data_IF_390321043263
#
_entry.id   IF_390321043263
#
_cell.length_a   1.000
_cell.length_b   1.000
_cell.length_c   1.000
_cell.angle_alpha   90.00
_cell.angle_beta   90.00
_cell.angle_gamma   90.00
#
_symmetry.space_group_name_H-M   'P 1'
#
loop_
_entity.id
_entity.type
_entity.pdbx_description
1 polymer ?
#
# COMPACT_ATOMS: atom_id res chain seq x y z
N UNK A 1 16.00 -3.72 10.79
CA UNK A 1 16.53 -3.60 9.01
C UNK A 1 17.94 -4.25 9.43
N UNK A 2 18.91 -2.90 8.86
CA UNK A 2 19.92 -2.76 8.44
C UNK A 2 21.39 -3.61 10.00
N UNK A 3 20.44 -3.87 11.12
CA UNK A 3 20.76 -4.48 12.37
C UNK A 3 20.58 -6.39 12.08
N UNK A 4 19.78 -6.12 11.79
CA UNK A 4 19.18 -7.40 11.48
C UNK A 4 19.80 -8.81 10.09
N UNK A 5 20.13 -7.92 9.42
CA UNK A 5 20.43 -8.25 8.20
C UNK A 5 21.82 -8.32 8.47
N UNK A 6 22.81 -7.31 9.37
CA UNK A 6 24.29 -7.56 9.63
C UNK A 6 24.45 -8.88 10.69
N UNK A 7 23.25 -9.34 11.44
CA UNK A 7 22.92 -10.38 12.25
C UNK A 7 23.12 -11.55 11.35
N UNK A 8 22.32 -11.47 10.62
CA UNK A 8 22.13 -13.37 10.08
C UNK A 8 23.17 -13.37 9.01
N UNK A 9 24.28 -11.66 8.16
CA UNK A 9 25.69 -11.95 7.71
C UNK A 9 26.29 -12.63 8.44
N UNK A 10 26.59 -12.35 9.83
CA UNK A 10 27.58 -12.83 11.02
C UNK A 10 29.03 -11.31 11.06
N UNK A 11 27.93 -10.61 10.92
CA UNK A 11 28.61 -8.89 10.97
C UNK A 11 27.98 -8.73 11.80
N UNK A 12 27.28 -8.85 12.69
CA UNK A 12 27.02 -8.02 13.64
C UNK A 12 28.21 -7.43 14.44
N UNK A 13 28.69 -6.20 15.15
CA UNK A 13 29.07 -5.02 15.82
C UNK A 13 28.60 -4.16 16.01
N UNK A 14 29.20 -3.54 17.03
CA UNK A 14 28.78 -2.63 18.05
C UNK A 14 29.50 -1.45 16.97
N UNK A 15 30.67 -1.29 16.64
CA UNK A 15 30.85 -0.52 15.29
C UNK A 15 30.54 -0.08 14.22
N UNK A 16 29.57 0.89 13.67
CA UNK A 16 28.99 1.14 12.20
C UNK A 16 30.09 0.79 11.46
N UNK A 17 31.16 1.24 11.24
CA UNK A 17 32.32 1.00 10.36
C UNK A 17 33.13 -0.49 10.12
N UNK A 18 32.86 -1.24 10.95
CA UNK A 18 32.74 -2.59 10.93
C UNK A 18 31.91 -2.85 10.73
N UNK A 19 30.93 -2.83 10.62
CA UNK A 19 29.39 -3.14 9.99
C UNK A 19 29.39 -3.23 8.48
N UNK A 20 29.80 -2.10 8.02
CA UNK A 20 30.15 -1.57 6.72
C UNK A 20 31.12 -2.41 6.08
N UNK A 21 32.26 -2.70 6.80
CA UNK A 21 32.96 -3.22 6.07
C UNK A 21 32.95 -4.60 5.48
N UNK A 22 32.08 -5.57 6.61
CA UNK A 22 31.91 -6.71 6.61
C UNK A 22 30.76 -7.08 5.89
N UNK A 23 29.98 -6.23 5.64
CA UNK A 23 28.52 -6.33 4.61
C UNK A 23 29.16 -6.02 3.26
N UNK A 24 30.30 -5.20 3.06
CA UNK A 24 30.84 -4.92 1.51
C UNK A 24 31.82 -6.47 1.03
N UNK A 25 31.70 -7.07 2.22
CA UNK A 25 32.80 -8.33 1.97
C UNK A 25 32.15 -9.59 1.34
N UNK A 26 30.06 -9.53 1.33
CA UNK A 26 29.42 -10.33 1.16
C UNK A 26 29.26 -10.38 -0.22
N UNK A 27 28.83 -11.49 -0.64
CA UNK A 27 28.26 -11.53 -2.16
C UNK A 27 27.10 -10.79 -2.12
N UNK A 28 26.86 -10.53 -3.47
CA UNK A 28 25.28 -10.60 -3.26
C UNK A 28 24.35 -11.72 -2.98
N UNK A 29 24.89 -12.86 -3.06
CA UNK A 29 23.63 -14.23 -2.74
C UNK A 29 23.39 -14.20 -1.09
N UNK A 30 24.96 -13.86 -0.68
CA UNK A 30 24.60 -13.82 0.87
C UNK A 30 24.05 -13.48 1.28
N UNK A 31 23.99 -11.69 0.93
CA UNK A 31 23.05 -10.72 1.25
C UNK A 31 21.54 -11.09 0.86
N UNK A 32 21.03 -11.41 -0.41
CA UNK A 32 20.11 -12.21 -0.83
C UNK A 32 19.41 -13.07 0.24
N UNK A 33 20.21 -13.98 0.53
CA UNK A 33 19.28 -15.03 1.13
C UNK A 33 19.50 -14.72 3.04
N UNK A 34 20.36 -13.56 3.36
CA UNK A 34 20.30 -13.16 4.83
C UNK A 34 18.95 -12.56 4.18
N UNK A 35 18.57 -11.84 3.23
CA UNK A 35 16.98 -10.83 3.18
C UNK A 35 16.03 -11.91 3.36
N UNK A 36 15.96 -12.77 2.98
CA UNK A 36 15.29 -14.22 2.86
C UNK A 36 15.14 -15.01 4.04
N UNK A 37 15.94 -14.53 5.03
CA UNK A 37 16.25 -15.63 6.55
C UNK A 37 15.12 -14.54 7.22
N UNK A 38 15.54 -12.91 7.12
CA UNK A 38 14.91 -11.96 8.13
C UNK A 38 13.41 -11.59 7.84
N UNK A 39 13.18 -11.95 6.59
CA UNK A 39 12.03 -11.80 5.92
C UNK A 39 11.29 -11.10 5.09
N UNK A 40 10.79 -10.87 4.17
CA UNK A 40 10.40 -10.37 3.11
C UNK A 40 9.95 -8.86 3.54
N UNK A 41 9.75 -8.19 4.46
CA UNK A 41 8.97 -7.05 5.00
C UNK A 41 9.12 -6.69 6.47
N UNK A 42 9.00 -5.92 6.87
CA UNK A 42 8.85 -4.87 8.45
C UNK A 42 7.15 -5.93 8.88
N UNK A 43 7.13 -6.26 10.15
CA UNK A 43 5.81 -6.58 10.96
C UNK A 43 5.34 -5.25 10.99
N UNK A 44 4.47 -4.44 10.08
CA UNK A 44 3.39 -3.13 10.34
C UNK A 44 2.91 -2.85 8.86
N UNK A 45 2.47 -1.13 9.25
CA UNK A 45 1.88 -0.81 8.61
C UNK A 45 2.79 -0.33 7.04
N UNK A 46 4.18 -0.05 7.95
CA UNK A 46 5.28 0.02 7.16
C UNK A 46 6.11 -1.01 7.07
N UNK A 47 5.64 -2.22 5.89
CA UNK A 47 6.10 -2.59 5.11
C UNK A 47 7.50 -3.41 4.78
N UNK A 48 8.24 -1.42 4.74
CA UNK A 48 9.36 -1.72 3.39
C UNK A 48 10.46 -1.94 4.97
N UNK A 49 11.64 -2.86 4.75
CA UNK A 49 12.95 -2.89 5.22
C UNK A 49 13.84 -1.58 4.92
N UNK A 50 14.06 -1.78 3.89
CA UNK A 50 15.16 -0.47 3.25
C UNK A 50 14.11 0.26 2.71
N UNK A 51 14.33 1.87 3.20
CA UNK A 51 13.37 2.88 2.87
C UNK A 51 13.76 4.13 3.24
N UNK A 52 13.70 5.24 2.26
CA UNK A 52 14.21 6.57 2.66
C UNK A 52 14.48 6.42 3.85
N UNK A 53 15.82 7.37 4.25
CA UNK A 53 15.56 8.01 5.74
C UNK A 53 15.87 9.42 5.54
N UNK A 54 15.01 10.21 6.37
CA UNK A 54 15.63 11.44 7.02
C UNK A 54 17.34 10.96 7.36
N UNK A 55 17.93 11.83 6.42
CA UNK A 55 19.87 11.62 6.86
C UNK A 55 20.67 12.44 6.74
N UNK A 56 20.14 13.92 6.98
CA UNK A 56 20.73 15.31 6.99
C UNK A 56 20.99 15.62 6.20
N UNK A 57 21.03 14.67 4.80
CA UNK A 57 21.56 15.34 3.73
C UNK A 57 20.51 15.04 2.89
N UNK A 58 20.27 13.99 2.15
CA UNK A 58 19.32 14.08 1.03
C UNK A 58 18.04 14.17 0.95
N UNK A 59 17.29 13.45 2.40
CA UNK A 59 16.37 14.23 3.09
C UNK A 59 16.81 14.70 4.66
N UNK A 60 16.81 16.39 4.89
CA UNK A 60 17.66 16.65 6.00
C UNK A 60 16.39 16.87 7.34
N UNK A 61 15.54 16.99 6.84
CA UNK A 61 14.13 17.03 7.78
C UNK A 61 13.05 15.67 7.20
N UNK A 62 11.80 15.95 8.51
CA UNK A 62 10.75 15.40 8.27
C UNK A 62 10.25 15.77 6.27
N UNK A 63 9.32 15.14 6.30
CA UNK A 63 8.77 14.60 4.94
C UNK A 63 7.56 15.77 4.64
N UNK A 64 6.88 16.27 5.46
CA UNK A 64 6.10 17.37 5.26
C UNK A 64 7.13 18.61 5.56
N UNK A 65 7.77 18.39 6.67
CA UNK A 65 8.59 19.95 6.82
C UNK A 65 9.07 20.50 5.48
N UNK A 66 9.95 19.30 4.67
CA UNK A 66 10.19 19.68 3.21
C UNK A 66 9.54 20.23 2.74
N UNK A 67 8.14 20.12 2.49
CA UNK A 67 6.91 20.03 1.47
C UNK A 67 6.74 21.90 1.70
N UNK A 68 7.23 22.30 2.72
CA UNK A 68 6.74 23.61 3.10
C UNK A 68 7.63 24.69 2.49
N UNK A 69 8.96 23.92 2.29
CA UNK A 69 10.22 24.65 2.34
C UNK A 69 10.17 24.67 0.48
N UNK A 70 10.29 23.64 -0.04
CA UNK A 70 10.06 23.18 -1.71
C UNK A 70 9.55 23.92 -2.34
N UNK A 71 10.13 24.31 -3.80
CA UNK A 71 9.48 24.93 -4.99
C UNK A 71 8.40 24.35 -4.89
N UNK A 72 7.47 24.76 -5.21
CA UNK A 72 5.56 25.04 -5.29
C UNK A 72 5.97 24.52 -7.01
N UNK A 73 5.59 23.00 -7.08
CA UNK A 73 5.14 22.70 -8.83
C UNK A 73 3.74 22.15 -8.80
N UNK A 74 2.90 21.99 -9.90
CA UNK A 74 1.86 21.43 -9.88
C UNK A 74 1.92 20.11 -9.54
N UNK A 75 0.95 19.35 -8.97
CA UNK A 75 1.05 17.98 -8.43
C UNK A 75 0.18 17.24 -8.81
N UNK A 76 -0.10 15.91 -9.50
CA UNK A 76 -0.77 14.69 -9.85
C UNK A 76 -0.82 13.77 -9.10
N UNK A 77 -1.61 13.56 -7.97
CA UNK A 77 -1.91 12.50 -7.20
C UNK A 77 -2.67 11.68 -7.29
N UNK A 78 -2.59 10.52 -7.21
CA UNK A 78 -3.59 9.80 -7.96
C UNK A 78 -3.57 8.44 -6.65
N UNK A 79 -4.74 7.55 -6.32
CA UNK A 79 -5.29 6.15 -5.80
C UNK A 79 -6.39 5.64 -6.57
N UNK A 80 -5.66 3.88 -6.22
CA UNK A 80 -6.81 3.39 -7.09
C UNK A 80 -7.53 2.90 -5.50
N UNK A 81 -8.76 2.41 -5.84
CA UNK A 81 -9.83 2.02 -5.00
C UNK A 81 -9.30 1.33 -4.09
N UNK A 82 -8.83 0.24 -3.96
CA UNK A 82 -8.44 -0.97 -3.60
C UNK A 82 -7.03 -1.15 -3.70
N UNK A 83 -6.00 -0.38 -3.07
CA UNK A 83 -4.56 -0.18 -3.40
C UNK A 83 -4.55 -1.91 -2.95
N UNK A 84 -3.95 -1.90 -1.54
CA UNK A 84 -3.60 -3.12 -1.21
C UNK A 84 -3.80 -4.65 -1.27
N UNK A 85 -4.92 -4.81 -2.52
CA UNK A 85 -5.52 -6.04 -2.52
C UNK A 85 -4.78 -7.13 -3.55
N UNK A 86 -3.74 -6.23 -3.95
CA UNK A 86 -2.75 -6.92 -4.44
C UNK A 86 -1.74 -8.10 -3.44
N UNK A 87 -1.64 -7.24 -2.36
CA UNK A 87 -0.76 -7.49 -1.73
C UNK A 87 -1.52 -8.40 -0.32
N UNK A 88 -2.60 -8.50 -0.06
CA UNK A 88 -3.56 -9.04 0.38
C UNK A 88 -3.91 -9.97 -0.14
N UNK A 89 -4.17 -10.54 -1.17
CA UNK A 89 -5.02 -11.49 -1.93
C UNK A 89 -4.63 -12.10 -3.20
N UNK A 90 -3.45 -11.42 -4.11
CA UNK A 90 -3.21 -12.11 -5.22
C UNK A 90 -2.21 -12.61 -5.11
N UNK A 91 -0.30 -11.46 -4.84
CA UNK A 91 0.29 -11.62 -4.89
C UNK A 91 1.23 -12.58 -3.55
N UNK A 92 0.83 -13.71 -3.42
CA UNK A 92 1.29 -14.27 -1.95
C UNK A 92 2.75 -14.69 -2.01
N UNK A 93 3.46 -14.05 -2.99
CA UNK A 93 5.15 -14.05 -2.90
C UNK A 93 5.25 -13.78 -1.75
N UNK A 94 6.24 -14.58 -0.45
CA UNK A 94 6.97 -14.19 0.65
C UNK A 94 7.98 -13.34 0.47
N UNK A 95 8.62 -13.48 -0.20
CA UNK A 95 9.74 -12.02 -0.07
C UNK A 95 9.10 -10.78 -0.57
N UNK A 96 8.00 -10.49 -1.04
CA UNK A 96 6.92 -9.35 -1.20
C UNK A 96 6.20 -8.49 -0.14
N UNK A 97 5.16 -9.72 0.62
CA UNK A 97 4.17 -9.18 1.41
C UNK A 97 4.30 -10.52 2.34
N UNK A 98 4.04 -9.83 3.76
CA UNK A 98 3.87 -10.88 4.96
C UNK A 98 2.42 -10.61 5.11
N UNK A 99 1.55 -10.31 4.68
CA UNK A 99 -0.25 -9.35 4.49
C UNK A 99 -1.35 -10.33 3.72
N UNK A 100 -0.24 -11.53 2.63
CA UNK A 100 -0.98 -11.96 1.90
C UNK A 100 -2.37 -13.41 2.97
N UNK A 101 -2.93 -13.27 2.34
CA UNK A 101 -4.16 -14.42 3.28
C UNK A 101 -4.26 -15.49 1.70
N UNK A 102 -4.15 -16.37 2.07
CA UNK A 102 -3.93 -17.62 0.94
C UNK A 102 -5.70 -17.88 1.05
N UNK A 103 -6.42 -17.94 -0.37
CA UNK A 103 -8.14 -18.27 -0.32
C UNK A 103 -8.07 -19.86 0.56
N UNK A 104 -7.58 -20.40 0.48
CA UNK A 104 -7.97 -21.66 1.21
C UNK A 104 -7.94 -21.19 3.10
N UNK A 105 -7.75 -20.15 3.27
CA UNK A 105 -7.82 -18.87 4.64
C UNK A 105 -8.88 -18.34 5.01
N UNK A 106 -9.77 -18.20 3.46
CA UNK A 106 -10.70 -17.21 3.37
C UNK A 106 -11.74 -17.13 4.59
N UNK A 107 -12.47 -18.96 4.10
CA UNK A 107 -13.77 -18.96 5.50
C UNK A 107 -13.43 -19.25 6.84
N UNK A 108 -11.96 -19.45 6.90
CA UNK A 108 -11.76 -19.07 8.47
C UNK A 108 -11.43 -17.74 8.65
N UNK A 109 -11.31 -16.77 8.23
CA UNK A 109 -11.31 -15.51 8.50
C UNK A 109 -12.53 -14.80 9.00
N UNK A 110 -12.27 -14.28 10.05
CA UNK A 110 -13.40 -13.50 10.79
C UNK A 110 -12.81 -12.55 11.81
N UNK A 111 -13.93 -11.98 12.39
CA UNK A 111 -13.77 -10.54 13.65
C UNK A 111 -12.36 -10.37 14.25
N UNK A 112 -12.44 -12.01 14.75
CA UNK A 112 -11.39 -12.59 15.74
C UNK A 112 -9.93 -12.48 15.13
N UNK A 113 -10.23 -12.86 13.56
CA UNK A 113 -8.76 -12.53 12.45
C UNK A 113 -8.21 -11.14 12.51
N UNK A 114 -9.14 -9.82 12.35
CA UNK A 114 -9.21 -8.27 12.35
C UNK A 114 -8.57 -7.99 13.43
N UNK A 115 -9.35 -8.11 14.40
CA UNK A 115 -9.00 -7.60 15.58
C UNK A 115 -7.54 -8.75 16.13
N UNK A 116 -6.95 -9.58 15.74
CA UNK A 116 -5.74 -9.72 15.99
C UNK A 116 -4.39 -8.68 15.06
N UNK A 117 -5.37 -8.76 13.37
CA UNK A 117 -4.42 -8.26 12.57
C UNK A 117 -4.48 -6.72 13.01
N UNK A 118 -5.09 -5.83 13.42
CA UNK A 118 -5.13 -4.69 14.30
C UNK A 118 -4.34 -4.57 15.35
N UNK A 119 -4.39 -5.56 16.16
CA UNK A 119 -3.35 -5.37 17.57
C UNK A 119 -2.01 -6.13 17.07
N UNK A 120 -2.04 -6.58 15.93
CA UNK A 120 -0.54 -7.74 15.89
C UNK A 120 0.33 -6.31 14.88
N UNK A 121 -0.35 -5.40 13.78
CA UNK A 121 0.48 -5.11 12.69
C UNK A 121 -0.36 -3.67 12.90
N UNK A 122 -1.31 -3.01 13.07
CA UNK A 122 -2.11 -1.53 12.78
C UNK A 122 -1.04 -0.64 14.08
N UNK A 123 -1.82 -1.39 15.22
CA UNK A 123 -2.02 -0.71 16.42
C UNK A 123 -1.00 -1.72 17.72
N UNK A 124 0.23 -1.66 17.47
CA UNK A 124 0.90 -2.53 18.14
C UNK A 124 1.15 -2.15 19.38
N UNK A 125 1.47 -2.58 20.67
CA UNK A 125 1.67 -2.17 21.63
C UNK A 125 3.64 -1.67 21.31
N UNK A 126 4.60 -1.85 20.52
CA UNK A 126 5.45 -1.81 20.17
C UNK A 126 5.94 -0.33 19.43
N UNK A 127 4.77 -0.07 18.97
CA UNK A 127 4.33 1.91 17.98
C UNK A 127 3.51 2.44 19.57
N UNK A 128 2.83 1.46 19.85
CA UNK A 128 1.56 2.71 20.70
C UNK A 128 1.52 2.91 22.10
N UNK A 129 2.28 1.88 22.79
CA UNK A 129 2.49 1.19 24.13
C UNK A 129 1.40 1.33 24.98
N UNK A 130 1.50 2.24 25.72
CA UNK A 130 -0.19 2.40 26.56
C UNK A 130 -1.30 2.54 26.04
N UNK A 131 -1.33 3.36 24.87
CA UNK A 131 -2.28 4.03 24.04
C UNK A 131 -2.91 2.41 23.01
N UNK A 132 -1.93 1.39 23.00
CA UNK A 132 -2.60 0.73 21.97
C UNK A 132 -3.67 -0.36 21.95
N UNK A 133 -4.32 -0.25 23.25
CA UNK A 133 -5.38 -0.59 23.54
C UNK A 133 -6.43 0.43 22.72
N UNK A 134 -6.66 1.65 23.10
CA UNK A 134 -7.22 2.24 22.78
C UNK A 134 -7.40 2.79 21.24
N UNK A 135 -6.59 2.63 20.63
CA UNK A 135 -6.31 2.54 18.89
C UNK A 135 -6.67 1.39 18.93
N UNK A 136 -6.48 0.69 19.40
CA UNK A 136 -7.17 -0.74 18.84
C UNK A 136 -8.39 -0.85 18.45
N UNK A 137 -9.29 -0.41 19.30
CA UNK A 137 -10.70 0.02 19.82
C UNK A 137 -10.72 1.22 18.58
N UNK A 138 -10.66 2.28 18.76
CA UNK A 138 -11.10 3.32 18.01
C UNK A 138 -10.68 2.48 16.49
N UNK A 139 -9.68 2.04 15.70
CA UNK A 139 -9.44 1.36 14.66
C UNK A 139 -10.67 0.05 14.09
N UNK A 140 -11.08 -0.73 15.00
CA UNK A 140 -11.89 -1.68 14.77
C UNK A 140 -13.52 -0.95 15.08
N UNK A 141 -13.95 -0.31 15.63
CA UNK A 141 -14.86 0.51 15.65
C UNK A 141 -15.07 1.24 14.10
N UNK A 142 -14.13 2.33 13.79
CA UNK A 142 -14.35 3.13 12.33
C UNK A 142 -14.09 1.52 11.16
N UNK A 143 -13.48 0.47 11.16
CA UNK A 143 -13.64 -0.39 9.83
C UNK A 143 -14.45 -1.88 10.34
N UNK A 144 -13.88 -2.57 11.65
CA UNK A 144 -14.83 -3.89 12.06
C UNK A 144 -16.38 -3.86 12.04
N UNK A 145 -16.93 -2.44 12.43
CA UNK A 145 -18.53 -2.55 12.30
C UNK A 145 -19.20 -1.59 11.68
N UNK A 146 -18.46 -0.70 10.90
CA UNK A 146 -18.68 0.28 10.19
C UNK A 146 -19.87 -0.21 8.56
N UNK A 147 -20.95 0.34 8.75
CA UNK A 147 -21.52 -0.17 7.37
C UNK A 147 -21.80 -1.92 7.59
N UNK A 148 -21.54 -2.39 8.60
CA UNK A 148 -21.53 -3.77 8.65
C UNK A 148 -22.99 -4.43 8.07
N UNK A 149 -23.09 -5.44 7.47
CA UNK A 149 -24.53 -5.78 6.89
C UNK A 149 -24.92 -6.90 8.00
N UNK A 150 -26.55 -7.08 7.72
CA UNK A 150 -26.73 -8.11 9.18
C UNK A 150 -26.30 -9.90 9.14
N UNK A 151 -26.15 -10.32 8.06
CA UNK A 151 -25.53 -11.65 7.62
C UNK A 151 -24.23 -10.84 7.19
N UNK A 152 -23.00 -11.02 8.29
CA UNK A 152 -21.88 -11.09 8.47
C UNK A 152 -21.33 -12.12 7.65
N UNK A 153 -20.25 -12.41 6.76
CA UNK A 153 -19.37 -13.45 6.59
C UNK A 153 -18.00 -12.95 6.49
N UNK A 154 -16.95 -14.26 6.01
CA UNK A 154 -15.50 -13.87 6.14
C UNK A 154 -15.22 -12.77 5.28
N UNK A 155 -15.93 -12.52 4.22
CA UNK A 155 -15.79 -12.12 2.75
C UNK A 155 -15.51 -10.34 3.30
N UNK A 156 -16.42 -9.96 4.41
CA UNK A 156 -16.69 -8.68 4.88
C UNK A 156 -15.66 -8.03 5.82
N UNK A 157 -14.68 -9.60 6.35
CA UNK A 157 -14.04 -8.97 7.47
C UNK A 157 -12.52 -8.73 6.65
N UNK A 158 -12.16 -9.69 5.46
CA UNK A 158 -11.34 -9.57 4.25
C UNK A 158 -11.41 -7.91 3.89
N UNK A 159 -12.67 -7.45 3.39
CA UNK A 159 -12.69 -6.22 2.69
C UNK A 159 -12.52 -5.48 4.20
N UNK A 160 -12.72 -5.59 4.98
CA UNK A 160 -11.98 -4.57 5.87
C UNK A 160 -10.37 -4.30 6.85
N UNK A 161 -9.57 -5.91 6.13
CA UNK A 161 -8.47 -6.30 6.20
C UNK A 161 -7.52 -5.56 5.17
N UNK A 162 -8.29 -5.73 4.02
CA UNK A 162 -7.73 -4.78 2.84
C UNK A 162 -7.75 -3.45 2.97
N UNK A 163 -9.59 -2.96 3.52
CA UNK A 163 -9.13 -1.37 3.03
C UNK A 163 -8.44 -0.98 4.36
N UNK A 164 -8.01 -1.59 5.64
CA UNK A 164 -7.33 -0.48 6.67
C UNK A 164 -5.77 -0.94 6.07
N UNK A 165 -5.59 -1.57 5.14
CA UNK A 165 -4.15 -1.73 4.74
C UNK A 165 -3.82 -0.83 3.55
N UNK A 166 -5.11 -0.69 2.62
CA UNK A 166 -5.32 0.54 1.35
C UNK A 166 -5.22 2.26 1.82
N UNK A 167 -5.71 1.80 3.05
CA UNK A 167 -5.79 3.22 3.34
C UNK A 167 -4.41 3.51 4.32
N UNK A 168 -3.98 2.74 5.52
CA UNK A 168 -2.78 3.47 6.23
C UNK A 168 -1.55 3.40 5.10
N UNK A 169 -1.15 2.47 4.19
CA UNK A 169 -0.22 2.37 3.07
C UNK A 169 0.20 3.66 1.75
N UNK A 170 -1.50 3.79 1.67
CA UNK A 170 -1.44 4.64 0.04
C UNK A 170 -2.34 5.63 0.60
N UNK A 171 -3.37 5.74 0.78
CA UNK A 171 -4.68 6.11 0.54
C UNK A 171 -4.10 7.59 1.47
N UNK A 172 -4.65 7.15 2.78
CA UNK A 172 -3.96 8.58 3.99
C UNK A 172 -2.95 9.44 4.19
N UNK A 173 -1.27 8.32 3.87
CA UNK A 173 -0.32 9.26 3.31
C UNK A 173 -0.45 10.07 2.18
N UNK A 174 -0.97 9.49 1.09
CA UNK A 174 -1.09 10.80 0.46
C UNK A 174 -2.16 11.93 0.59
N UNK A 175 -2.91 11.16 0.37
CA UNK A 175 -4.26 12.66 1.67
C UNK A 175 -3.67 13.62 2.68
N UNK A 176 -2.63 13.13 3.33
CA UNK A 176 -1.45 13.97 4.07
C UNK A 176 -0.72 15.09 3.23
N UNK A 177 -0.30 14.28 2.09
CA UNK A 177 1.05 14.83 1.21
C UNK A 177 0.29 16.18 0.89
N UNK A 178 -0.95 15.84 0.00
CA UNK A 178 -1.53 16.66 -1.00
C UNK A 178 -2.16 17.91 0.10
N UNK A 179 -2.43 17.33 1.05
CA UNK A 179 -3.00 18.52 2.00
C UNK A 179 -2.08 19.27 2.31
N UNK A 180 -0.99 18.56 2.68
CA UNK A 180 0.28 19.81 3.02
C UNK A 180 0.77 20.84 1.85
N UNK A 181 0.67 19.90 0.86
CA UNK A 181 0.65 20.77 -0.32
C UNK A 181 -0.05 21.76 -0.28
N UNK A 182 -1.49 21.93 -0.65
CA UNK A 182 -2.46 22.80 -0.29
C UNK A 182 -2.17 23.38 0.01
N UNK A 183 -1.90 23.51 1.42
CA UNK A 183 -1.08 24.63 2.28
C UNK A 183 -0.76 25.55 2.37
N UNK A 184 0.56 24.91 1.47
CA UNK A 184 1.57 25.73 1.18
C UNK A 184 1.24 26.25 -0.62
N UNK A 185 -0.13 26.49 -0.43
CA UNK A 185 -0.49 26.92 -2.11
C UNK A 185 0.58 26.34 -3.47
N UNK A 186 0.64 24.96 -2.95
CA UNK A 186 0.96 24.17 -4.38
C UNK A 186 -0.31 23.35 -5.07
N UNK A 187 -0.33 23.89 -6.45
CA UNK A 187 -1.16 23.20 -7.27
C UNK A 187 -1.31 21.95 -7.02
N UNK A 188 -2.53 21.08 -6.76
CA UNK A 188 -2.79 19.76 -6.77
C UNK A 188 -4.33 19.61 -7.15
N UNK A 189 -3.85 18.38 -8.10
CA UNK A 189 -4.52 17.72 -8.67
C UNK A 189 -5.07 16.38 -8.12
N UNK A 190 -6.25 15.88 -7.74
CA UNK A 190 -6.23 14.54 -7.29
C UNK A 190 -7.02 14.00 -7.64
N UNK A 191 -6.91 12.81 -8.26
CA UNK A 191 -7.87 11.25 -8.71
C UNK A 191 -7.81 10.21 -7.68
N UNK A 192 -8.80 9.24 -8.10
CA UNK A 192 -9.27 8.67 -7.58
C UNK A 192 -9.82 7.02 -8.89
N UNK A 193 -8.64 6.25 -9.09
CA UNK A 193 -8.84 5.19 -9.99
C UNK A 193 -9.91 4.32 -10.15
N UNK A 194 -11.16 4.02 -10.73
CA UNK A 194 -11.97 3.12 -10.10
C UNK A 194 -12.33 2.13 -11.58
N UNK A 195 -11.42 2.48 -12.43
CA UNK A 195 -11.37 1.46 -13.62
C UNK A 195 -10.11 0.28 -13.31
N UNK A 196 -10.78 -0.84 -13.90
CA UNK A 196 -10.03 -1.83 -14.12
C UNK A 196 -10.76 -2.60 -14.78
N UNK A 197 -9.74 -3.68 -15.37
CA UNK A 197 -10.27 -4.93 -16.70
C UNK A 197 -11.00 -5.98 -16.05
N UNK A 198 -11.68 -6.44 -16.22
CA UNK A 198 -12.66 -7.22 -15.37
C UNK A 198 -12.17 -9.01 -15.60
N UNK A 199 -11.48 -9.06 -16.91
CA UNK A 199 -10.97 -10.00 -17.29
C UNK A 199 -9.54 -10.89 -16.68
N UNK A 200 -9.24 -10.04 -15.98
CA UNK A 200 -7.97 -9.85 -15.22
C UNK A 200 -8.21 -10.58 -13.96
N UNK A 201 -9.46 -10.75 -13.77
CA UNK A 201 -9.96 -11.22 -12.24
C UNK A 201 -11.04 -12.59 -12.38
N UNK A 202 -10.67 -13.22 -11.79
CA UNK A 202 -11.67 -14.37 -11.51
C UNK A 202 -13.43 -13.74 -10.63
N UNK A 203 -14.38 -14.52 -11.32
CA UNK A 203 -15.95 -14.08 -10.64
C UNK A 203 -16.14 -14.31 -9.06
N UNK A 204 -15.25 -15.01 -8.32
CA UNK A 204 -15.36 -15.25 -6.72
C UNK A 204 -14.14 -14.46 -6.42
N UNK A 205 -13.67 -13.84 -6.27
CA UNK A 205 -12.45 -12.57 -5.57
C UNK A 205 -13.31 -11.88 -4.13
N UNK A 206 -12.61 -11.76 -3.44
CA UNK A 206 -13.26 -11.77 -2.02
C UNK A 206 -13.63 -9.96 -1.47
N UNK A 207 -13.04 -9.21 -2.39
CA UNK A 207 -12.32 -7.99 -2.31
C UNK A 207 -13.54 -6.74 -3.04
N UNK A 208 -13.97 -5.84 -2.58
CA UNK A 208 -14.34 -5.14 -3.16
C UNK A 208 -14.46 -3.66 -3.64
N UNK A 209 -14.59 -2.83 -4.86
CA UNK A 209 -14.39 -1.56 -4.97
C UNK A 209 -15.96 -1.42 -5.02
N UNK A 210 -16.38 0.22 -4.94
CA UNK A 210 -18.36 0.63 -4.37
C UNK A 210 -18.20 0.97 -5.65
N UNK A 211 -19.08 0.25 -6.63
CA UNK A 211 -19.45 0.55 -7.96
C UNK A 211 -20.92 1.90 -7.63
N UNK A 212 -21.30 1.96 -7.12
CA UNK A 212 -22.36 2.81 -6.41
C UNK A 212 -22.96 1.70 -5.18
N UNK A 213 -22.70 3.07 -4.19
CA UNK A 213 -23.09 3.34 -2.63
C UNK A 213 -24.50 2.42 -2.28
N UNK A 214 -24.03 1.22 -1.44
CA UNK A 214 -25.06 0.11 -0.92
C UNK A 214 -25.06 -0.94 -1.70
N UNK A 215 -24.99 -2.20 -1.34
CA UNK A 215 -25.69 -3.34 -1.53
C UNK A 215 -26.02 -4.05 -3.16
N UNK A 216 -24.97 -4.66 -3.56
CA UNK A 216 -25.22 -6.11 -4.47
C UNK A 216 -23.81 -6.47 -4.57
N UNK A 217 -23.25 -7.44 -3.22
CA UNK A 217 -22.19 -8.61 -3.85
C UNK A 217 -21.59 -8.60 -4.99
N UNK A 218 -20.31 -8.39 -5.25
CA UNK A 218 -19.24 -8.65 -6.49
C UNK A 218 -18.94 -8.37 -7.01
N UNK A 219 -17.89 -7.56 -7.11
CA UNK A 219 -17.55 -6.90 -8.27
C UNK A 219 -16.21 -6.17 -7.96
N UNK A 220 -14.58 -6.40 -8.13
CA UNK A 220 -13.06 -5.52 -7.89
C UNK A 220 -13.33 -4.30 -8.16
N UNK A 221 -12.42 -3.64 -7.25
CA UNK A 221 -12.28 -2.35 -7.66
C UNK A 221 -10.99 -2.26 -8.26
N UNK A 222 -10.17 -1.08 -8.43
CA UNK A 222 -9.12 -0.91 -9.30
C UNK A 222 -7.88 -1.26 -8.21
N UNK A 223 -7.16 -2.03 -8.79
CA UNK A 223 -6.30 -2.46 -7.64
C UNK A 223 -4.62 -1.37 -7.88
N UNK A 224 -3.70 -1.28 -6.84
CA UNK A 224 -2.40 -0.62 -7.03
C UNK A 224 -1.54 -1.34 -8.47
N UNK A 225 -1.37 0.09 -8.90
CA UNK A 225 -0.36 0.07 -10.09
C UNK A 225 -1.88 -0.84 -11.35
N UNK A 226 -3.12 -0.66 -11.37
CA UNK A 226 -3.70 -1.35 -12.21
C UNK A 226 -3.98 0.28 -13.43
N UNK A 227 -3.28 1.08 -13.25
CA UNK A 227 -3.37 2.22 -13.86
C UNK A 227 -2.40 2.23 -15.09
N UNK A 228 -1.14 1.71 -14.51
CA UNK A 228 -0.18 0.98 -15.63
C UNK A 228 -0.20 0.58 -16.47
N UNK A 229 -1.14 -0.52 -17.24
CA UNK A 229 -1.60 -1.18 -17.77
C UNK A 229 -2.16 -0.04 -18.70
N UNK A 230 -2.89 0.91 -18.78
CA UNK A 230 -3.55 2.01 -20.21
C UNK A 230 -2.40 2.93 -19.52
N UNK A 231 -1.30 3.07 -19.02
CA UNK A 231 -0.62 4.15 -19.39
C UNK A 231 0.36 3.49 -20.25
N UNK A 232 0.67 2.30 -20.37
CA UNK A 232 1.88 1.67 -20.77
C UNK A 232 1.25 0.49 -21.58
N UNK A 233 0.19 -0.38 -21.63
CA UNK A 233 0.04 -0.98 -22.49
C UNK A 233 0.05 -2.69 -21.62
N UNK A 234 0.56 -2.73 -20.86
CA UNK A 234 0.64 -3.89 -19.59
C UNK A 234 1.21 -3.87 -18.54
N UNK A 235 0.98 -4.54 -17.50
CA UNK A 235 1.85 -3.86 -15.96
C UNK A 235 1.98 -5.89 -15.24
N UNK A 236 0.80 -6.43 -15.75
CA UNK A 236 1.08 -8.08 -14.92
C UNK A 236 0.70 -8.77 -16.46
N UNK A 237 0.98 -8.76 -17.60
CA UNK A 237 0.93 -9.36 -18.62
C UNK A 237 0.40 -8.74 -19.71
N UNK A 238 0.03 -9.51 -20.88
CA UNK A 238 -0.90 -9.11 -22.11
C UNK A 238 -2.82 -8.97 -21.46
N UNK A 239 -2.95 -8.09 -21.56
CA UNK A 239 -4.37 -7.42 -21.54
C UNK A 239 -5.17 -7.19 -22.39
N UNK A 240 -6.13 -7.48 -22.71
CA UNK A 240 -7.16 -7.40 -23.83
C UNK A 240 -8.01 -6.25 -23.33
N UNK A 241 -7.87 -5.25 -24.13
CA UNK A 241 -8.81 -4.18 -23.81
C UNK A 241 -10.24 -4.25 -24.55
N UNK A 242 -11.13 -4.24 -23.77
CA UNK A 242 -12.10 -3.99 -24.39
C UNK A 242 -12.76 -2.26 -24.69
N UNK A 243 -14.07 -1.49 -25.16
CA UNK A 243 -14.37 -0.35 -25.60
C UNK A 243 -14.30 0.53 -24.52
N UNK A 244 -14.74 0.13 -23.00
CA UNK A 244 -14.42 0.76 -21.63
C UNK A 244 -13.11 1.29 -21.45
N UNK A 245 -12.20 -0.23 -21.39
CA UNK A 245 -10.82 0.27 -21.35
C UNK A 245 -10.18 0.96 -22.35
N UNK A 246 -10.31 0.91 -23.39
CA UNK A 246 -9.92 2.05 -24.84
C UNK A 246 -10.53 3.69 -24.48
N UNK A 247 -11.51 3.39 -23.70
CA UNK A 247 -12.15 5.15 -23.74
C UNK A 247 -11.16 5.35 -22.08
N UNK A 248 -11.32 4.76 -20.90
CA UNK A 248 -9.91 4.83 -19.97
C UNK A 248 -8.90 5.16 -20.40
N UNK A 249 -8.26 4.41 -20.88
CA UNK A 249 -6.84 4.37 -21.47
C UNK A 249 -6.96 5.74 -22.30
N UNK A 250 -7.45 5.87 -23.20
CA UNK A 250 -7.41 7.67 -23.79
C UNK A 250 -7.28 8.37 -22.73
N UNK A 251 -8.76 9.04 -22.17
CA UNK A 251 -9.07 9.69 -21.38
C UNK A 251 -7.86 9.59 -19.96
N UNK A 252 -6.89 8.77 -19.27
CA UNK A 252 -6.05 8.57 -18.72
C UNK A 252 -4.32 9.10 -18.98
N UNK A 253 -4.19 8.71 -20.46
CA UNK A 253 -3.21 9.03 -21.51
C UNK A 253 -3.37 11.00 -21.79
N UNK A 254 -4.33 10.93 -21.84
CA UNK A 254 -4.41 12.76 -21.97
C UNK A 254 -4.56 13.44 -21.10
N UNK A 255 -4.95 12.78 -20.09
CA UNK A 255 -4.66 13.77 -18.68
C UNK A 255 -3.45 13.60 -18.49
N UNK A 256 -2.59 12.67 -18.42
CA UNK A 256 -1.22 12.40 -17.86
C UNK A 256 -0.47 13.83 -19.21
N UNK A 257 -0.59 13.33 -20.12
CA UNK A 257 -0.44 13.74 -21.16
C UNK A 257 0.01 15.74 -21.20
N UNK A 258 -1.83 15.98 -20.74
CA UNK A 258 -1.89 17.58 -20.50
C UNK A 258 -1.22 17.87 -19.39
N UNK A 259 -1.27 17.26 -18.53
CA UNK A 259 -0.52 17.81 -17.19
C UNK A 259 0.70 17.90 -16.76
N UNK A 260 1.32 17.02 -17.79
CA UNK A 260 3.01 16.96 -18.05
C UNK A 260 3.16 18.46 -18.82
N UNK A 261 2.61 18.77 -20.09
CA UNK A 261 3.02 19.99 -21.13
C UNK A 261 1.92 21.30 -20.43
N UNK A 262 1.51 20.95 -19.37
CA UNK A 262 0.92 22.39 -18.93
C UNK A 262 0.56 22.82 -17.16
N UNK A 263 1.12 21.70 -16.24
CA UNK A 263 0.90 21.83 -15.41
C UNK A 263 -0.50 21.80 -14.85
N UNK A 264 -2.19 20.97 -15.75
CA UNK A 264 -2.98 21.33 -15.27
C UNK A 264 -3.87 20.17 -16.29
N UNK A 265 -4.74 19.54 -15.60
CA UNK A 265 -5.33 18.32 -15.99
C UNK A 265 -6.70 18.74 -16.54
N UNK A 266 -6.82 18.87 -17.91
CA UNK A 266 -7.99 18.77 -19.04
C UNK A 266 -8.61 17.79 -19.20
#
# INVERSE_FOLDING_TARGET
ATKELAKALNCGNEDSKKVKDCLKSKTVDEILEAVKETGPSRKGINFSKYEPRVDGDFFPEDYLELIKNAPKKPAMIGFTEVESAIFTLIMGDKTITSVYIPSEKYQEFGEDSLKQFIKEYVASEAIFGEKAQEVQDKVFEFYGVRNQPKNVDYKFYIDRYTQILSDTQFIIPGLLTAQEKLKNDWPVYLYQNEHYNKKNFPDDFPVKGDHKKTSKIMNLGALHGSEYTYLHGTTFGPTEFDEDDRKFQKLLTESVANFVKTGWVN
#
